data_IF_497115556402
#
_entry.id   IF_497115556402
#
_cell.length_a   1.000
_cell.length_b   1.000
_cell.length_c   1.000
_cell.angle_alpha   90.00
_cell.angle_beta   90.00
_cell.angle_gamma   90.00
#
_symmetry.space_group_name_H-M   'P 1'
#
loop_
_entity.id
_entity.type
_entity.pdbx_description
1 polymer ?
#
# COMPACT_ATOMS: atom_id res chain seq x y z
N UNK A 1 -37.89 14.18 -43.88
CA UNK A 1 -36.87 13.31 -43.65
C UNK A 1 -35.68 13.97 -43.52
N UNK A 2 -35.50 15.13 -43.01
CA UNK A 2 -34.70 15.81 -42.17
C UNK A 2 -34.46 15.09 -40.61
N UNK A 3 -35.26 14.97 -40.08
CA UNK A 3 -35.31 14.13 -38.51
C UNK A 3 -34.70 13.02 -38.42
N UNK A 4 -34.83 11.98 -39.76
CA UNK A 4 -33.95 11.16 -39.90
C UNK A 4 -32.35 10.38 -39.96
N UNK A 5 -32.62 11.59 -40.88
CA UNK A 5 -30.79 11.99 -41.05
C UNK A 5 -29.95 12.38 -40.08
N UNK A 6 -30.70 13.73 -39.15
CA UNK A 6 -29.75 13.90 -38.06
C UNK A 6 -29.85 13.05 -37.01
N UNK A 7 -31.18 12.47 -36.69
CA UNK A 7 -30.57 10.37 -35.51
C UNK A 7 -30.01 9.55 -36.51
N UNK A 8 -29.74 9.68 -37.10
CA UNK A 8 -28.93 8.47 -37.98
C UNK A 8 -27.47 8.65 -37.40
N UNK A 9 -26.94 10.06 -38.08
CA UNK A 9 -25.48 11.05 -38.15
C UNK A 9 -25.29 10.83 -36.18
N UNK A 10 -25.91 11.20 -35.30
CA UNK A 10 -25.96 11.33 -33.52
C UNK A 10 -25.96 9.91 -33.52
N UNK A 11 -26.63 8.22 -33.93
CA UNK A 11 -26.55 7.38 -33.66
C UNK A 11 -24.85 6.86 -34.14
N UNK A 12 -24.44 6.96 -35.16
CA UNK A 12 -22.96 6.79 -36.04
C UNK A 12 -22.34 7.57 -34.65
N UNK A 13 -22.55 8.62 -34.65
CA UNK A 13 -21.05 9.68 -33.53
C UNK A 13 -21.61 8.88 -32.21
N UNK A 14 -22.34 8.82 -31.62
CA UNK A 14 -22.33 7.42 -30.32
C UNK A 14 -21.76 6.23 -30.29
N UNK A 15 -21.66 5.42 -31.76
CA UNK A 15 -21.18 4.03 -31.41
C UNK A 15 -19.54 4.72 -32.15
N UNK A 16 -19.29 5.89 -32.66
CA UNK A 16 -17.96 5.88 -32.30
C UNK A 16 -17.65 6.07 -31.26
N UNK A 17 -18.05 7.18 -31.05
CA UNK A 17 -17.21 7.49 -29.45
C UNK A 17 -17.16 5.99 -28.28
N UNK A 18 -18.30 5.51 -28.49
CA UNK A 18 -18.35 4.28 -27.88
C UNK A 18 -17.03 3.14 -28.36
N UNK A 19 -16.70 3.23 -29.09
CA UNK A 19 -15.72 1.98 -30.14
C UNK A 19 -14.70 2.93 -29.68
N UNK A 20 -14.14 4.44 -29.57
CA UNK A 20 -13.25 4.87 -29.02
C UNK A 20 -12.70 4.82 -28.02
N UNK A 21 -13.89 5.03 -27.11
CA UNK A 21 -13.85 4.85 -25.24
C UNK A 21 -13.45 3.34 -25.19
N UNK A 22 -13.84 2.50 -25.83
CA UNK A 22 -13.54 1.09 -25.55
C UNK A 22 -12.41 0.69 -26.28
N UNK A 23 -11.82 1.23 -27.14
CA UNK A 23 -10.25 0.79 -27.32
C UNK A 23 -9.19 1.76 -26.58
N UNK A 24 -9.55 2.53 -26.46
CA UNK A 24 -8.89 3.18 -25.53
C UNK A 24 -8.88 2.28 -23.67
N UNK A 25 -9.88 2.17 -23.39
CA UNK A 25 -9.94 1.40 -22.22
C UNK A 25 -8.91 0.10 -22.46
N UNK A 26 -9.29 -0.50 -23.28
CA UNK A 26 -8.52 -2.13 -23.55
C UNK A 26 -6.99 -1.74 -23.89
N UNK A 27 -6.41 -0.69 -24.55
CA UNK A 27 -4.86 -0.33 -24.61
C UNK A 27 -4.53 0.06 -23.20
N UNK A 28 -4.64 1.31 -22.24
CA UNK A 28 -5.15 1.27 -20.59
C UNK A 28 -4.79 0.49 -20.05
N UNK A 29 -5.88 -0.94 -20.52
CA UNK A 29 -5.77 -2.19 -19.12
C UNK A 29 -4.65 -2.79 -19.95
N UNK A 30 -4.39 -3.21 -20.57
CA UNK A 30 -3.36 -4.13 -21.82
C UNK A 30 -1.59 -3.21 -20.82
N UNK A 31 -1.61 -1.81 -21.12
CA UNK A 31 -0.40 -1.32 -20.10
C UNK A 31 -0.62 -1.30 -18.98
N UNK A 32 -1.39 -1.45 -18.22
CA UNK A 32 -1.64 -1.34 -16.70
C UNK A 32 -1.07 -2.96 -16.48
N UNK A 33 -1.20 -3.98 -17.14
CA UNK A 33 -0.72 -5.25 -16.19
C UNK A 33 0.88 -5.25 -16.32
N UNK A 34 1.14 -5.42 -15.64
CA UNK A 34 2.53 -6.18 -14.81
C UNK A 34 3.33 -6.76 -15.93
N UNK A 35 4.48 -6.36 -16.49
CA UNK A 35 5.39 -7.18 -17.24
C UNK A 35 5.72 -8.68 -16.84
N UNK A 36 4.77 -9.42 -17.12
CA UNK A 36 4.68 -11.26 -16.63
C UNK A 36 6.31 -11.55 -17.98
N UNK A 37 7.01 -11.14 -18.62
CA UNK A 37 8.02 -11.59 -19.64
C UNK A 37 9.22 -11.64 -18.64
N UNK A 38 9.40 -11.40 -17.06
CA UNK A 38 10.49 -11.24 -16.12
C UNK A 38 9.22 -12.47 -15.06
N UNK A 39 10.55 -13.87 -14.73
CA UNK A 39 10.19 -14.69 -13.75
C UNK A 39 10.47 -14.28 -12.59
N UNK A 40 8.93 -13.34 -11.75
CA UNK A 40 9.83 -12.53 -10.82
C UNK A 40 9.82 -13.89 -9.77
N UNK A 41 10.95 -13.96 -8.54
CA UNK A 41 11.38 -13.96 -7.82
C UNK A 41 10.95 -13.80 -6.65
N UNK A 42 10.65 -12.11 -6.48
CA UNK A 42 10.03 -11.38 -5.51
C UNK A 42 8.47 -10.69 -5.98
N UNK A 43 7.83 -10.88 -5.43
CA UNK A 43 6.03 -10.10 -5.11
C UNK A 43 6.01 -9.02 -4.31
N UNK A 44 6.08 -7.43 -4.70
CA UNK A 44 5.41 -6.69 -3.65
C UNK A 44 4.08 -6.70 -3.91
N UNK A 45 3.32 -6.48 -2.75
CA UNK A 45 1.97 -6.71 -2.88
C UNK A 45 1.77 -5.01 -1.53
N UNK A 46 0.67 -4.34 -2.09
CA UNK A 46 0.10 -3.36 -0.93
C UNK A 46 -0.57 -2.43 -1.60
N UNK A 47 -0.98 -1.62 -0.55
CA UNK A 47 -1.30 -0.23 -0.72
C UNK A 47 -0.10 1.20 -0.95
N UNK A 48 0.00 2.48 -0.72
CA UNK A 48 0.87 3.71 -0.89
C UNK A 48 2.32 3.69 -0.18
N UNK A 49 1.93 2.91 0.86
CA UNK A 49 3.13 2.61 1.81
C UNK A 49 4.28 1.62 1.47
N UNK A 50 3.94 0.37 0.16
CA UNK A 50 4.88 -0.48 -0.52
C UNK A 50 4.83 0.55 -1.89
N UNK A 51 4.29 1.25 -2.43
CA UNK A 51 4.22 2.04 -3.41
C UNK A 51 5.50 2.92 -4.09
N UNK A 52 5.23 4.02 -2.55
CA UNK A 52 6.42 4.84 -2.44
C UNK A 52 5.94 6.50 -3.56
N UNK A 53 4.87 6.73 -3.24
CA UNK A 53 4.19 7.95 -3.70
C UNK A 53 5.19 9.09 -3.03
N UNK A 54 5.64 10.33 -4.13
CA UNK A 54 5.96 11.11 -4.16
C UNK A 54 7.59 10.98 -4.23
N UNK A 55 8.23 9.88 -3.86
CA UNK A 55 9.47 9.58 -4.33
C UNK A 55 10.30 9.29 -5.64
N UNK A 56 11.03 10.20 -6.27
CA UNK A 56 11.42 9.57 -7.47
C UNK A 56 12.81 8.88 -7.91
N UNK A 57 13.02 8.12 -8.78
CA UNK A 57 12.08 7.95 -10.01
C UNK A 57 10.74 7.26 -9.80
N UNK A 58 10.04 7.33 -10.65
CA UNK A 58 8.64 7.07 -10.86
C UNK A 58 9.43 5.65 -11.19
N UNK A 59 8.69 4.29 -10.70
CA UNK A 59 8.98 2.40 -11.42
C UNK A 59 8.08 2.52 -12.99
N UNK A 60 7.20 3.48 -13.36
CA UNK A 60 6.40 3.19 -14.76
C UNK A 60 5.12 2.46 -14.35
N UNK A 61 4.49 1.91 -14.99
CA UNK A 61 2.89 1.16 -14.52
C UNK A 61 2.08 2.15 -14.96
N UNK A 62 1.05 1.92 -14.15
CA UNK A 62 -0.38 2.57 -14.14
C UNK A 62 0.18 3.83 -12.82
N UNK A 63 -0.26 4.93 -14.06
CA UNK A 63 0.54 6.70 -13.10
C UNK A 63 -0.36 6.68 -11.59
N UNK A 64 -1.30 6.10 -11.73
CA UNK A 64 -2.34 6.42 -10.47
C UNK A 64 -2.29 5.21 -9.02
N UNK A 65 -1.13 4.25 -9.84
CA UNK A 65 -0.58 3.66 -8.17
C UNK A 65 0.74 4.65 -7.65
N UNK A 66 1.06 5.55 -8.28
CA UNK A 66 2.48 6.20 -7.89
C UNK A 66 3.23 5.12 -7.58
N UNK A 67 4.13 4.56 -8.27
CA UNK A 67 5.04 3.35 -7.78
C UNK A 67 6.32 4.08 -8.11
N UNK A 68 7.34 4.03 -6.86
CA UNK A 68 8.56 4.73 -7.20
C UNK A 68 10.13 3.25 -7.61
N UNK A 69 10.73 3.57 -8.05
CA UNK A 69 12.41 2.88 -8.21
C UNK A 69 12.59 3.04 -6.87
N UNK A 70 12.80 3.82 -5.81
CA UNK A 70 13.32 3.91 -4.60
C UNK A 70 12.03 3.71 -3.59
N UNK A 71 11.37 2.95 -4.24
CA UNK A 71 10.50 2.41 -2.80
C UNK A 71 11.05 0.79 -1.92
N UNK A 72 11.00 0.77 -1.16
CA UNK A 72 11.42 -0.51 -0.41
C UNK A 72 11.09 -1.65 -1.23
N UNK A 73 10.60 -2.00 -1.81
CA UNK A 73 10.50 -3.07 -2.53
C UNK A 73 11.66 -3.15 -3.65
N UNK A 74 11.59 -2.41 -4.41
CA UNK A 74 12.74 -1.71 -5.39
C UNK A 74 14.61 -2.14 -4.67
N UNK A 75 14.38 -1.43 -3.72
CA UNK A 75 15.80 -1.06 -2.75
C UNK A 75 15.78 -2.70 -2.24
N UNK A 76 15.11 -3.59 -1.67
CA UNK A 76 15.42 -4.96 -0.87
C UNK A 76 15.58 -6.03 -2.34
N UNK A 77 14.85 -5.83 -3.55
CA UNK A 77 15.37 -6.44 -4.39
C UNK A 77 16.51 -6.18 -5.34
N UNK A 78 17.03 -4.59 -4.65
CA UNK A 78 18.61 -4.70 -5.63
C UNK A 78 19.74 -5.33 -4.09
N UNK A 79 19.37 -5.16 -3.14
CA UNK A 79 20.21 -5.62 -2.10
C UNK A 79 20.49 -7.20 -1.77
N UNK A 80 19.39 -7.77 -2.51
CA UNK A 80 19.35 -9.12 -2.89
C UNK A 80 19.45 -9.71 -4.21
N UNK A 81 19.65 -9.15 -5.22
CA UNK A 81 19.72 -9.70 -6.38
C UNK A 81 18.63 -10.06 -6.54
N UNK A 82 17.15 -9.76 -6.23
CA UNK A 82 16.17 -10.68 -6.95
C UNK A 82 15.18 -9.87 -8.02
N UNK A 83 14.51 -10.64 -8.92
CA UNK A 83 14.08 -10.28 -10.03
C UNK A 83 12.49 -9.80 -9.06
N UNK A 84 12.12 -8.40 -9.50
CA UNK A 84 10.84 -8.02 -8.52
C UNK A 84 9.86 -7.77 -9.35
N UNK A 85 8.11 -7.92 -9.16
CA UNK A 85 7.25 -7.58 -9.96
C UNK A 85 6.40 -7.00 -8.48
N UNK A 86 6.46 -5.47 -8.67
CA UNK A 86 5.92 -4.55 -8.16
C UNK A 86 4.56 -4.46 -8.50
N UNK A 87 3.71 -5.00 -7.74
CA UNK A 87 1.70 -4.53 -8.00
C UNK A 87 1.40 -3.65 -6.96
N UNK A 88 2.16 -3.30 -5.96
CA UNK A 88 1.35 -1.92 -5.24
C UNK A 88 0.84 -1.12 -5.75
N UNK A 89 -0.30 -0.56 -5.03
CA UNK A 89 -0.68 0.39 -5.50
C UNK A 89 -1.64 1.12 -4.74
N UNK A 90 -1.40 2.69 -4.98
CA UNK A 90 -1.70 3.80 -3.83
C UNK A 90 -3.11 3.27 -4.01
N UNK A 91 -3.95 3.17 -2.48
CA UNK A 91 -5.09 3.00 -2.27
C UNK A 91 -5.75 2.00 -2.23
N UNK A 92 -4.91 1.12 -2.34
CA UNK A 92 -5.75 -0.08 -2.40
C UNK A 92 -5.97 -1.22 -0.93
N UNK A 93 -6.76 -1.51 -0.72
CA UNK A 93 -7.55 -1.91 0.29
C UNK A 93 -7.11 -3.53 0.24
N UNK A 94 -7.31 -4.52 1.07
CA UNK A 94 -7.09 -5.96 1.14
C UNK A 94 -8.10 -6.76 0.03
N UNK A 95 -9.08 -6.16 -0.49
CA UNK A 95 -9.80 -6.92 -1.39
C UNK A 95 -9.09 -6.64 -2.89
N UNK A 96 -8.33 -5.38 -2.88
CA UNK A 96 -7.85 -5.27 -4.55
C UNK A 96 -6.04 -6.44 -4.22
N UNK A 97 -6.06 -6.41 -3.39
CA UNK A 97 -5.35 -7.76 -3.06
C UNK A 97 -5.88 -9.05 -3.42
N UNK A 98 -7.02 -9.82 -3.10
CA UNK A 98 -7.70 -10.81 -2.89
C UNK A 98 -8.19 -10.86 -4.60
N UNK A 99 -9.64 -10.16 -4.21
CA UNK A 99 -10.40 -10.63 -5.59
C UNK A 99 -10.78 -9.50 -6.64
N UNK A 100 -10.66 -8.35 -6.13
CA UNK A 100 -11.12 -6.78 -7.57
C UNK A 100 -9.59 -6.36 -7.40
N UNK A 101 -9.82 -5.98 -8.88
CA UNK A 101 -8.80 -5.03 -9.76
C UNK A 101 -8.80 -4.13 -9.24
N UNK A 102 -7.99 -2.82 -9.42
CA UNK A 102 -7.70 -1.55 -8.97
C UNK A 102 -7.49 -0.85 -10.24
N UNK A 103 -7.57 0.31 -10.62
CA UNK A 103 -7.54 0.82 -11.70
C UNK A 103 -6.92 0.66 -12.90
N UNK A 104 -7.76 -0.54 -13.24
CA UNK A 104 -7.66 -1.29 -14.34
C UNK A 104 -6.57 -2.07 -14.53
N UNK A 105 -5.77 -3.05 -13.25
CA UNK A 105 -4.98 -3.77 -12.85
C UNK A 105 -5.82 -4.73 -12.24
N UNK A 106 -5.44 -6.16 -12.64
CA UNK A 106 -5.96 -7.39 -12.34
C UNK A 106 -6.02 -7.39 -10.29
N UNK A 107 -6.29 -8.48 -9.73
CA UNK A 107 -6.17 -8.45 -8.28
C UNK A 107 -4.53 -8.85 -7.87
N UNK A 108 -3.76 -7.94 -7.19
CA UNK A 108 -2.41 -7.88 -6.57
C UNK A 108 -2.27 -9.59 -6.75
N UNK A 109 -2.76 -10.63 -6.22
CA UNK A 109 -2.63 -11.91 -5.62
C UNK A 109 -2.27 -12.59 -7.17
N UNK A 110 -3.01 -12.62 -8.22
CA UNK A 110 -2.53 -12.71 -9.51
C UNK A 110 -1.25 -12.66 -10.14
N UNK A 111 -0.35 -11.75 -9.26
CA UNK A 111 0.92 -11.59 -9.74
C UNK A 111 1.75 -12.76 -9.27
N UNK A 112 1.36 -13.46 -7.90
CA UNK A 112 1.89 -14.57 -7.37
C UNK A 112 1.84 -16.28 -8.10
N UNK A 113 3.23 -16.74 -8.48
CA UNK A 113 2.66 -18.13 -9.32
C UNK A 113 3.95 -19.13 -8.41
N UNK A 114 3.93 -20.11 -8.60
CA UNK A 114 4.76 -21.45 -8.17
C UNK A 114 5.93 -21.38 -8.02
N UNK A 115 6.87 -19.86 -8.62
CA UNK A 115 8.29 -19.43 -8.52
C UNK A 115 8.11 -18.68 -7.92
N UNK A 116 7.38 -18.16 -7.45
CA UNK A 116 6.99 -17.15 -6.51
C UNK A 116 8.61 -17.99 -5.17
N UNK A 117 9.28 -16.50 -4.97
CA UNK A 117 9.99 -17.09 -3.36
C UNK A 117 9.90 -16.32 -1.87
N UNK A 118 9.77 -15.00 -2.49
CA UNK A 118 9.60 -13.88 -1.67
C UNK A 118 7.85 -13.32 -1.68
N UNK A 119 7.52 -12.63 -0.60
CA UNK A 119 5.82 -11.77 -0.92
C UNK A 119 6.00 -10.76 0.42
N UNK A 120 6.44 -9.78 -0.35
CA UNK A 120 6.45 -8.54 1.16
C UNK A 120 4.45 -7.94 0.69
N UNK A 121 3.83 -7.72 2.04
CA UNK A 121 2.58 -7.22 2.17
C UNK A 121 2.23 -6.41 3.10
N UNK A 122 1.83 -5.31 2.31
CA UNK A 122 1.90 -3.64 3.13
C UNK A 122 0.40 -3.11 3.00
N UNK A 123 -0.61 -3.30 3.71
CA UNK A 123 -1.95 -3.42 3.54
C UNK A 123 -2.90 -3.03 4.58
N UNK A 124 -3.97 -2.81 4.75
CA UNK A 124 -5.10 -2.77 5.68
C UNK A 124 -5.05 -1.07 5.88
N UNK A 125 -4.54 -0.18 5.90
CA UNK A 125 -4.55 1.31 6.19
C UNK A 125 -5.65 2.38 5.94
N UNK A 126 -6.28 1.24 4.35
CA UNK A 126 -6.87 2.30 3.54
C UNK A 126 -8.34 1.91 4.10
N UNK A 127 -8.43 0.36 4.27
CA UNK A 127 -9.55 -0.81 5.09
C UNK A 127 -10.23 -0.11 6.10
N UNK A 128 -9.13 0.76 7.20
CA UNK A 128 -9.65 1.22 8.33
C UNK A 128 -9.59 3.07 8.23
N UNK A 129 -9.44 3.54 6.91
CA UNK A 129 -8.95 4.52 6.73
C UNK A 129 -8.24 5.78 6.97
N UNK A 130 -7.15 5.09 7.99
CA UNK A 130 -6.12 5.50 8.71
C UNK A 130 -5.47 6.77 8.14
N UNK A 131 -5.01 6.91 6.86
CA UNK A 131 -4.06 8.19 6.15
C UNK A 131 -5.24 8.88 5.92
N UNK A 132 -6.20 8.39 5.41
CA UNK A 132 -7.53 9.51 4.89
C UNK A 132 -8.38 10.42 6.25
N UNK A 133 -8.15 9.56 7.66
CA UNK A 133 -8.34 10.30 8.67
C UNK A 133 -7.52 11.58 9.01
N UNK A 134 -6.17 11.39 8.58
CA UNK A 134 -5.36 12.59 9.13
C UNK A 134 -5.19 13.49 8.49
N UNK A 135 -5.50 13.05 7.15
CA UNK A 135 -5.92 14.09 6.05
C UNK A 135 -7.29 14.85 6.46
N UNK A 136 -8.06 14.57 6.58
CA UNK A 136 -9.87 14.91 7.18
C UNK A 136 -9.25 16.08 7.99
N UNK A 137 -8.72 15.47 9.15
CA UNK A 137 -8.84 16.26 10.48
C UNK A 137 -7.72 17.00 10.56
N UNK A 138 -7.12 17.59 9.11
CA UNK A 138 -5.62 18.71 9.51
C UNK A 138 -6.54 19.90 9.65
N UNK A 139 -6.07 20.86 10.94
CA UNK A 139 -6.31 21.86 11.28
C UNK A 139 -6.03 22.98 10.45
N UNK A 140 -4.70 22.98 9.76
CA UNK A 140 -4.26 23.97 8.84
C UNK A 140 -4.86 23.68 7.27
N UNK A 141 -4.79 22.86 6.62
CA UNK A 141 -5.74 22.58 5.55
C UNK A 141 -6.32 23.34 4.86
N UNK A 142 -5.87 24.07 3.59
CA UNK A 142 -6.95 24.85 3.06
C UNK A 142 -8.15 24.25 2.54
N UNK A 143 -9.20 25.27 2.95
CA UNK A 143 -10.71 24.82 2.40
C UNK A 143 -11.18 23.99 1.49
N UNK A 144 -10.33 23.70 0.46
CA UNK A 144 -10.32 22.73 -0.72
C UNK A 144 -9.98 21.57 -0.39
N UNK A 145 -8.98 21.34 0.41
CA UNK A 145 -8.45 19.97 1.16
C UNK A 145 -9.07 19.27 2.42
N UNK A 146 -9.96 20.77 3.00
CA UNK A 146 -11.31 20.09 3.99
C UNK A 146 -12.23 19.52 2.64
N UNK A 147 -12.45 18.57 2.99
CA UNK A 147 -13.62 17.83 1.80
C UNK A 147 -14.95 17.92 2.79
N UNK A 148 -15.03 18.97 2.69
CA UNK A 148 -17.00 19.09 3.10
C UNK A 148 -17.06 18.64 4.74
N UNK A 149 -16.70 19.43 5.73
CA UNK A 149 -16.63 18.82 6.94
C UNK A 149 -16.53 17.62 7.76
N UNK A 150 -16.11 16.88 6.60
CA UNK A 150 -15.51 15.11 6.87
C UNK A 150 -14.89 15.06 8.19
N UNK A 151 -14.11 15.80 9.04
CA UNK A 151 -13.28 15.35 10.30
C UNK A 151 -14.75 15.34 11.30
N UNK A 152 -15.79 15.89 11.20
CA UNK A 152 -17.30 15.61 11.81
C UNK A 152 -17.18 14.08 11.01
N UNK A 153 -17.42 13.35 9.80
CA UNK A 153 -17.95 11.99 9.45
C UNK A 153 -16.78 10.94 9.71
N UNK A 154 -15.88 11.13 10.34
CA UNK A 154 -14.63 10.59 10.92
C UNK A 154 -14.60 10.40 12.25
N UNK A 155 -16.01 10.88 12.99
CA UNK A 155 -17.19 10.58 14.47
C UNK A 155 -16.65 9.16 14.23
N UNK A 156 -17.00 8.52 13.07
CA UNK A 156 -17.20 6.86 12.92
C UNK A 156 -15.64 6.36 12.62
N UNK A 157 -14.91 6.15 13.90
CA UNK A 157 -13.68 5.56 13.63
C UNK A 157 -13.79 4.12 13.38
N UNK A 158 -13.02 3.30 13.43
CA UNK A 158 -13.09 2.01 12.99
C UNK A 158 -13.09 1.49 14.68
N UNK A 159 -14.37 0.48 14.39
CA UNK A 159 -14.66 -0.22 15.58
C UNK A 159 -13.92 -1.76 15.64
N UNK A 160 -14.12 -2.23 16.45
CA UNK A 160 -13.19 -3.88 16.60
C UNK A 160 -13.75 -4.43 16.13
N UNK A 161 -14.92 -4.51 15.60
CA UNK A 161 -15.46 -5.38 14.10
C UNK A 161 -14.22 -5.27 12.84
N UNK A 162 -14.78 -3.90 12.56
CA UNK A 162 -14.00 -3.61 11.29
C UNK A 162 -12.17 -4.05 11.21
N UNK A 163 -11.55 -4.08 12.32
CA UNK A 163 -10.37 -4.73 12.84
C UNK A 163 -10.33 -6.39 12.74
N UNK A 164 -11.21 -6.55 13.56
CA UNK A 164 -12.01 -8.18 13.34
C UNK A 164 -11.58 -8.86 11.45
N UNK A 165 -12.38 -8.25 11.28
CA UNK A 165 -12.71 -8.23 9.38
C UNK A 165 -11.76 -8.36 8.76
N UNK A 166 -10.58 -7.43 9.03
CA UNK A 166 -9.52 -6.73 8.36
C UNK A 166 -8.17 -7.68 8.48
N UNK A 167 -8.18 -8.35 9.86
CA UNK A 167 -7.71 -9.66 10.29
C UNK A 167 -7.54 -10.61 8.94
N UNK A 168 -9.28 -11.50 9.18
CA UNK A 168 -9.80 -12.18 8.23
C UNK A 168 -9.44 -12.43 7.17
N UNK A 169 -9.17 -11.22 6.58
CA UNK A 169 -8.62 -10.58 5.20
C UNK A 169 -7.02 -10.64 4.88
N UNK A 170 -6.17 -10.27 6.67
CA UNK A 170 -4.89 -10.67 6.04
C UNK A 170 -4.42 -11.79 6.05
N UNK A 171 -5.23 -12.60 6.90
CA UNK A 171 -5.05 -14.19 7.14
C UNK A 171 -5.75 -14.78 5.84
N UNK A 172 -6.61 -14.51 5.30
CA UNK A 172 -6.86 -14.72 3.62
C UNK A 172 -5.96 -14.92 2.91
N UNK A 173 -5.02 -13.74 2.56
CA UNK A 173 -4.50 -12.99 1.74
C UNK A 173 -2.82 -14.05 1.88
N UNK A 174 -2.53 -14.35 3.27
CA UNK A 174 -1.06 -14.98 3.63
C UNK A 174 -1.73 -16.61 2.89
N UNK A 175 -3.23 -16.69 3.75
CA UNK A 175 -3.27 -18.02 3.33
C UNK A 175 -3.28 -19.05 1.57
N UNK A 176 -3.80 -17.74 0.74
CA UNK A 176 -3.87 -17.54 -0.57
C UNK A 176 -2.98 -17.72 -1.12
N UNK A 177 -1.92 -16.63 -0.38
CA UNK A 177 -0.27 -16.87 -1.57
C UNK A 177 0.56 -18.16 -0.59
N UNK A 178 0.61 -18.94 -0.02
CA UNK A 178 0.54 -20.04 0.29
C UNK A 178 0.62 -21.45 -0.25
N UNK A 179 -1.27 -21.35 -0.51
CA UNK A 179 -1.75 -21.98 -1.80
C UNK A 179 -1.09 -21.87 -3.33
N UNK A 180 -1.00 -20.68 -3.89
CA UNK A 180 -0.25 -20.43 -4.77
C UNK A 180 1.17 -20.55 -4.78
N UNK A 181 1.97 -20.81 -3.70
CA UNK A 181 3.63 -20.36 -3.73
C UNK A 181 4.00 -20.86 -2.11
N UNK A 182 3.95 -22.59 -2.17
CA UNK A 182 3.87 -23.33 -1.01
C UNK A 182 5.66 -22.63 -0.69
N UNK A 183 6.31 -22.64 -1.36
CA UNK A 183 8.35 -22.16 -1.16
C UNK A 183 8.61 -20.91 -0.61
N UNK A 184 6.97 -19.59 -0.74
CA UNK A 184 7.36 -18.54 -0.56
C UNK A 184 7.48 -17.90 0.77
N UNK A 185 8.79 -17.38 1.40
CA UNK A 185 8.61 -16.59 2.70
C UNK A 185 7.20 -15.62 2.30
N UNK A 186 6.71 -15.44 3.28
CA UNK A 186 5.80 -14.04 3.47
C UNK A 186 5.83 -13.66 4.46
N UNK A 187 5.94 -12.50 3.79
CA UNK A 187 6.42 -11.10 5.37
C UNK A 187 5.22 -9.90 5.26
N UNK A 188 4.49 -9.74 6.28
CA UNK A 188 3.61 -8.57 6.48
C UNK A 188 4.57 -7.36 7.36
N UNK A 189 4.68 -6.62 6.69
CA UNK A 189 4.98 -4.85 6.78
C UNK A 189 4.41 -4.04 7.46
N UNK A 190 4.24 -3.99 8.12
CA UNK A 190 3.26 -2.97 8.87
C UNK A 190 3.72 -1.69 8.93
N UNK A 191 2.75 -0.56 8.65
CA UNK A 191 2.77 0.98 8.41
C UNK A 191 3.80 1.64 9.82
N UNK A 192 4.81 2.16 9.16
CA UNK A 192 5.50 2.68 10.39
C UNK A 192 5.16 3.68 11.00
N UNK A 193 5.30 4.37 12.04
CA UNK A 193 4.85 4.75 12.98
C UNK A 193 5.06 6.19 12.55
N UNK A 194 3.75 6.93 11.93
CA UNK A 194 3.67 8.44 11.44
C UNK A 194 2.99 9.34 12.30
N UNK A 195 2.52 9.33 13.18
CA UNK A 195 2.39 9.82 14.72
C UNK A 195 3.45 9.75 15.59
N UNK A 196 3.86 10.77 16.60
CA UNK A 196 4.69 10.58 17.57
C UNK A 196 3.48 10.03 18.68
N UNK A 197 4.51 8.87 19.55
CA UNK A 197 3.91 8.40 20.55
C UNK A 197 2.76 8.49 21.66
N UNK A 198 3.58 10.63 21.92
CA UNK A 198 2.59 11.37 22.83
C UNK A 198 2.60 12.66 21.84
N UNK A 199 1.41 13.60 22.39
CA UNK A 199 1.30 14.94 21.90
C UNK A 199 1.04 14.70 20.61
N UNK A 200 1.23 16.04 19.48
CA UNK A 200 1.21 16.25 18.52
C UNK A 200 2.04 17.64 18.52
N UNK A 201 2.31 18.01 16.91
CA UNK A 201 3.29 19.18 16.60
C UNK A 201 2.57 19.79 15.44
N UNK A 202 3.23 21.04 14.43
CA UNK A 202 2.77 21.95 14.10
C UNK A 202 2.86 20.77 12.08
N UNK A 203 3.88 19.99 12.38
CA UNK A 203 4.25 19.55 10.81
C UNK A 203 3.09 18.35 10.83
N UNK A 204 2.24 17.76 12.17
CA UNK A 204 1.25 16.63 11.73
C UNK A 204 -0.19 17.46 11.58
N UNK A 205 -0.52 18.69 12.33
CA UNK A 205 -1.86 19.21 12.44
C UNK A 205 -2.86 19.01 12.30
N UNK A 206 -2.97 18.28 13.60
CA UNK A 206 -3.88 17.50 14.15
C UNK A 206 -4.39 18.12 15.71
N UNK A 207 -5.38 18.33 16.08
CA UNK A 207 -5.63 18.39 17.19
C UNK A 207 -4.69 17.49 18.80
N UNK A 208 -4.73 17.46 20.33
CA UNK A 208 -3.99 16.08 20.67
C UNK A 208 -5.32 15.36 20.17
N UNK A 209 -6.37 15.62 20.62
CA UNK A 209 -7.37 14.52 20.74
C UNK A 209 -7.37 13.83 19.67
N UNK A 210 -7.65 14.18 18.36
CA UNK A 210 -7.29 13.41 17.19
C UNK A 210 -6.57 12.96 16.77
N UNK A 211 -5.37 12.94 17.23
CA UNK A 211 -3.91 12.44 17.28
C UNK A 211 -3.73 10.96 18.25
N UNK A 212 -4.04 11.30 20.02
CA UNK A 212 -4.76 10.11 20.24
C UNK A 212 -5.60 9.09 19.72
N UNK A 213 -6.51 9.60 19.09
CA UNK A 213 -7.87 8.61 18.53
C UNK A 213 -7.43 8.07 17.04
N UNK A 214 -5.88 8.46 16.58
CA UNK A 214 -5.91 7.83 15.33
C UNK A 214 -4.27 7.02 15.76
N UNK A 215 -3.21 7.54 16.81
CA UNK A 215 -2.47 6.60 17.45
C UNK A 215 -3.27 5.08 17.90
N UNK A 216 -4.73 4.85 18.05
CA UNK A 216 -5.32 4.23 18.83
C UNK A 216 -5.68 2.95 17.26
N UNK A 217 -6.07 3.37 16.04
CA UNK A 217 -6.59 2.83 14.79
C UNK A 217 -4.94 2.58 14.35
N UNK A 218 -3.99 3.24 14.81
CA UNK A 218 -2.42 2.78 14.15
C UNK A 218 -1.73 1.46 14.84
N UNK A 219 -2.37 1.72 16.56
CA UNK A 219 -1.73 0.06 17.33
C UNK A 219 -3.27 -0.96 16.93
N UNK A 220 -4.00 -0.59 16.87
CA UNK A 220 -5.01 -1.54 16.28
C UNK A 220 -4.76 -2.62 14.84
N UNK A 221 -4.64 -1.96 13.87
CA UNK A 221 -3.80 -1.53 12.67
C UNK A 221 -2.21 -2.94 12.80
N UNK A 222 -1.89 -2.05 13.81
CA UNK A 222 -0.25 -2.75 13.96
C UNK A 222 -0.67 -4.36 14.21
N UNK A 223 -1.88 -4.56 15.20
CA UNK A 223 -2.13 -5.63 16.28
C UNK A 223 -2.41 -6.95 15.20
N UNK A 224 -3.38 -6.29 14.34
CA UNK A 224 -3.95 -7.32 13.74
C UNK A 224 -3.30 -7.98 12.78
N UNK A 225 -2.30 -7.23 12.23
CA UNK A 225 -1.33 -7.64 11.02
C UNK A 225 -0.23 -8.71 11.57
N UNK A 226 -0.13 -8.21 13.22
CA UNK A 226 0.72 -8.93 13.75
C UNK A 226 0.49 -10.30 14.31
N UNK A 227 -1.21 -10.73 14.21
CA UNK A 227 -1.95 -11.76 14.54
C UNK A 227 -2.06 -12.36 13.45
N UNK A 228 -2.29 -11.77 12.39
CA UNK A 228 -2.46 -12.57 10.80
C UNK A 228 -1.06 -12.92 10.24
N UNK A 229 0.16 -12.45 10.76
CA UNK A 229 1.35 -13.25 10.39
C UNK A 229 1.90 -14.48 11.30
N UNK A 230 1.10 -14.29 12.94
CA UNK A 230 1.40 -15.58 13.54
C UNK A 230 0.41 -16.51 13.61
N UNK A 231 -1.01 -16.12 12.91
CA UNK A 231 -1.49 -17.79 12.31
C UNK A 231 -1.49 -18.38 11.05
N UNK A 232 -0.78 -17.78 10.32
CA UNK A 232 0.01 -18.21 9.27
C UNK A 232 0.89 -18.71 9.15
N UNK A 233 2.12 -18.18 9.91
CA UNK A 233 3.06 -18.68 9.71
C UNK A 233 4.11 -18.25 9.22
N UNK A 234 3.39 -16.38 8.52
CA UNK A 234 4.54 -15.59 7.94
C UNK A 234 5.54 -14.69 9.26
N UNK A 235 6.63 -14.09 8.36
CA UNK A 235 7.32 -13.17 8.67
C UNK A 235 6.41 -11.81 9.70
N UNK A 236 7.68 -11.20 10.13
CA UNK A 236 6.71 -10.25 10.08
C UNK A 236 7.86 -9.32 10.75
N UNK A 237 7.86 -7.69 10.02
CA UNK A 237 8.92 -6.94 10.26
C UNK A 237 8.18 -5.88 10.78
N UNK A 238 8.50 -5.40 12.58
CA UNK A 238 7.96 -4.67 12.94
C UNK A 238 8.54 -3.29 12.83
N UNK A 239 8.20 -2.67 11.23
CA UNK A 239 8.58 -1.31 10.97
C UNK A 239 7.86 0.18 11.68
N UNK A 240 6.60 -0.55 12.73
CA UNK A 240 6.11 0.40 13.19
C UNK A 240 6.91 1.01 14.32
N UNK A 241 7.22 0.19 15.27
CA UNK A 241 8.79 0.39 16.35
C UNK A 241 9.66 0.93 15.91
N UNK A 242 10.07 0.82 14.81
CA UNK A 242 11.15 0.93 13.69
C UNK A 242 11.14 2.81 13.60
N UNK A 243 10.35 3.22 13.29
CA UNK A 243 9.44 4.48 13.13
C UNK A 243 8.73 5.04 14.33
N UNK A 244 8.99 4.67 15.03
CA UNK A 244 8.76 5.62 16.51
C UNK A 244 9.29 7.39 16.37
N UNK A 245 10.77 7.22 16.84
CA UNK A 245 11.51 7.75 17.03
C UNK A 245 11.73 8.64 15.78
N UNK A 246 11.32 8.37 14.21
CA UNK A 246 11.24 8.78 13.28
C UNK A 246 10.12 9.22 12.64
N UNK A 247 8.69 9.56 13.93
CA UNK A 247 7.76 9.76 13.15
C UNK A 247 7.50 11.30 12.28
N UNK A 248 6.23 11.62 11.85
CA UNK A 248 6.40 12.85 11.38
C UNK A 248 7.01 13.90 11.93
N UNK A 249 6.60 14.17 12.75
CA UNK A 249 7.10 15.29 13.91
C UNK A 249 8.68 15.29 14.30
N UNK A 250 9.48 14.05 14.29
CA UNK A 250 11.10 14.39 14.48
C UNK A 250 11.51 15.35 13.58
N UNK A 251 12.85 15.43 13.74
CA UNK A 251 13.70 16.11 12.83
C UNK A 251 13.99 15.56 12.15
N UNK A 252 14.91 14.11 11.88
CA UNK A 252 15.18 13.62 10.89
C UNK A 252 14.01 11.94 10.52
N UNK A 253 12.79 12.76 10.60
CA UNK A 253 11.16 12.32 10.29
C UNK A 253 11.87 11.07 8.75
N UNK A 254 11.20 10.06 8.72
CA UNK A 254 10.92 8.94 7.91
C UNK A 254 10.09 9.06 7.11
N UNK A 255 8.98 10.49 7.35
CA UNK A 255 7.71 10.35 7.01
C UNK A 255 7.51 11.89 6.21
N UNK A 256 6.98 12.18 5.03
CA UNK A 256 6.57 13.58 4.42
C UNK A 256 5.55 14.03 5.36
N UNK A 257 5.79 15.21 5.60
CA UNK A 257 4.67 16.20 6.20
C UNK A 257 3.93 16.26 4.99
N UNK A 258 2.98 17.36 5.39
CA UNK A 258 2.17 18.54 4.12
C UNK A 258 2.85 19.35 3.03
N UNK A 259 3.97 19.92 4.36
CA UNK A 259 4.87 21.14 3.77
C UNK A 259 6.30 20.63 2.81
N UNK A 260 6.04 19.23 2.76
CA UNK A 260 7.12 18.12 1.99
C UNK A 260 6.84 17.87 0.71
N UNK A 261 5.82 17.34 1.04
CA UNK A 261 4.88 17.06 -0.16
C UNK A 261 3.52 16.41 -0.03
N UNK A 262 3.19 17.15 -0.14
CA UNK A 262 1.52 17.35 -0.60
C UNK A 262 0.26 16.36 -0.50
N UNK A 263 0.72 15.72 -2.04
CA UNK A 263 0.24 14.81 -2.35
C UNK A 263 1.03 13.61 -2.25
N UNK A 264 1.49 13.52 -0.94
CA UNK A 264 2.21 12.56 -0.50
C UNK A 264 2.69 12.49 0.92
N UNK A 265 1.89 13.27 1.77
CA UNK A 265 1.94 13.51 3.36
C UNK A 265 1.70 12.44 4.04
N UNK A 266 2.25 12.22 5.09
CA UNK A 266 1.58 11.41 5.78
C UNK A 266 2.09 9.66 5.55
N UNK A 267 2.90 9.86 4.29
CA UNK A 267 3.92 8.07 3.79
C UNK A 267 5.53 8.74 4.40
N UNK A 268 5.78 7.21 3.99
CA UNK A 268 7.19 6.99 3.90
C UNK A 268 7.87 8.05 3.02
N UNK A 269 8.69 8.63 2.92
CA UNK A 269 9.79 9.01 2.69
C UNK A 269 10.73 8.33 2.75
N UNK A 270 12.29 8.96 1.09
CA UNK A 270 13.69 8.11 0.99
C UNK A 270 13.86 7.20 1.80
N UNK A 271 13.59 7.96 3.14
CA UNK A 271 14.93 7.89 4.38
C UNK A 271 14.40 5.89 5.03
N UNK A 272 12.61 6.80 5.18
CA UNK A 272 11.58 5.58 5.73
C UNK A 272 12.12 4.59 4.83
N UNK A 273 11.68 4.74 3.76
CA UNK A 273 11.53 3.02 2.27
C UNK A 273 13.31 2.86 2.46
N UNK A 274 14.18 3.28 2.72
CA UNK A 274 15.89 2.41 2.68
C UNK A 274 15.49 1.74 4.16
N UNK A 275 15.07 2.91 4.58
CA UNK A 275 15.90 1.81 6.53
C UNK A 275 14.29 0.66 6.77
N UNK A 276 13.37 0.28 5.83
CA UNK A 276 12.53 -0.69 5.76
C UNK A 276 13.23 -2.00 4.78
N UNK A 277 13.85 -1.18 4.12
CA UNK A 277 14.31 -1.89 3.22
C UNK A 277 15.60 -2.97 3.32
N UNK A 278 16.45 -1.85 4.53
CA UNK A 278 17.52 -2.82 5.26
C UNK A 278 17.23 -3.90 6.13
N UNK A 279 16.19 -3.18 6.65
CA UNK A 279 15.36 -4.30 8.00
C UNK A 279 14.67 -5.62 7.23
N UNK A 280 14.60 -5.54 6.46
CA UNK A 280 14.19 -6.41 5.76
C UNK A 280 15.16 -7.61 5.10
N UNK A 281 15.86 -6.45 4.84
CA UNK A 281 17.06 -7.75 4.58
C UNK A 281 17.70 -7.94 5.51
N UNK A 282 17.81 -7.54 6.96
CA UNK A 282 18.51 -8.20 7.92
C UNK A 282 17.35 -9.08 8.50
N UNK A 283 16.24 -9.28 8.39
CA UNK A 283 15.32 -10.10 8.82
C UNK A 283 15.39 -11.35 8.17
N UNK A 284 15.53 -10.78 6.71
CA UNK A 284 15.39 -12.18 5.92
C UNK A 284 17.02 -13.26 6.08
N UNK A 285 17.74 -12.64 6.11
CA UNK A 285 19.07 -12.94 6.31
C UNK A 285 18.99 -13.84 7.93
N UNK A 286 18.70 -13.24 9.50
CA UNK A 286 18.15 -13.81 10.23
C UNK A 286 17.43 -15.38 10.30
N UNK A 287 16.17 -15.40 9.11
CA UNK A 287 15.23 -16.24 8.75
C UNK A 287 16.32 -17.32 8.18
N UNK A 288 17.19 -17.16 7.11
CA UNK A 288 17.77 -18.14 6.38
C UNK A 288 18.89 -18.72 7.34
N UNK A 289 19.44 -18.02 8.40
CA UNK A 289 20.63 -18.77 8.92
C UNK A 289 19.62 -19.85 10.17
N UNK A 290 18.28 -19.28 10.56
CA UNK A 290 17.58 -20.03 11.65
C UNK A 290 17.34 -21.45 10.61
N UNK A 291 16.68 -21.45 9.81
CA UNK A 291 16.46 -22.45 8.84
C UNK A 291 17.30 -23.47 8.26
N UNK A 292 18.60 -22.89 8.24
CA UNK A 292 19.94 -23.91 8.09
C UNK A 292 20.35 -24.80 9.31
N UNK A 293 20.41 -23.88 10.28
CA UNK A 293 20.49 -24.70 11.61
C UNK A 293 19.52 -25.67 11.89
N UNK A 294 18.08 -25.68 11.61
CA UNK A 294 17.10 -25.96 11.40
C UNK A 294 17.47 -27.66 11.03
N UNK A 295 17.84 -27.62 9.66
CA UNK A 295 18.56 -28.37 8.84
C UNK A 295 19.23 -29.13 9.20
N UNK A 296 19.94 -28.70 9.81
CA UNK A 296 21.40 -29.88 10.51
C UNK A 296 22.48 -29.34 9.82
N UNK A 297 22.47 -28.66 8.70
CA UNK A 297 23.60 -28.04 8.03
C UNK A 297 24.56 -27.06 9.04
#
# INVERSE_FOLDING_TARGET
MLGKALMKGVIILLLFIAIVASGSALVLFVQSQPNRSVNPEYVAMGSSFAAGPGISPSAGGPFLCARSQANYPHLLAKLRGLSLLDVSCSGAKTQHILSEGQRFQMPQITAVDERTRLVTITIGGNDVSYIRSIFACQQNAERRFKLHGQCGLVENYPQEKDFSDLEERLVAIATKINQLAPEAIVVFVPYPAVLPPTGTCARLGLSAEHASRLRVVASQLLRVTHNASLRTGSLFLDSHSLGLEHNVCAEDSWIFSISDRRMAAFHPNSAGMRAIAKSLHNLLNQHAVYEDKKAGI
#
